data_IF_452769810873
#
_entry.id   IF_452769810873
#
_cell.length_a   1.000
_cell.length_b   1.000
_cell.length_c   1.000
_cell.angle_alpha   90.00
_cell.angle_beta   90.00
_cell.angle_gamma   90.00
#
_symmetry.space_group_name_H-M   'P 1'
#
loop_
_entity.id
_entity.type
_entity.pdbx_description
1 polymer ?
#
# COMPACT_ATOMS: atom_id res chain seq x y z
N UNK A 1 29.24 -4.45 -43.50
CA UNK A 1 29.68 -4.99 -42.01
C UNK A 1 29.54 -3.50 -41.46
N UNK A 2 28.21 -2.62 -40.91
CA UNK A 2 28.46 -1.27 -39.96
C UNK A 2 27.92 -1.88 -38.58
N UNK A 3 28.62 -2.13 -37.87
CA UNK A 3 28.21 -2.05 -36.16
C UNK A 3 27.27 -0.87 -35.75
N UNK A 4 26.07 -1.01 -35.09
CA UNK A 4 25.42 0.14 -34.61
C UNK A 4 25.67 -0.36 -32.84
N UNK A 5 26.52 0.65 -32.63
CA UNK A 5 26.67 0.84 -31.19
C UNK A 5 25.56 1.03 -30.16
N UNK A 6 24.75 -0.27 -29.64
CA UNK A 6 23.58 0.64 -29.25
C UNK A 6 24.31 1.17 -27.69
N UNK A 7 23.51 2.81 -27.37
CA UNK A 7 23.80 3.53 -25.91
C UNK A 7 22.66 3.06 -24.98
N UNK A 8 23.88 2.46 -24.03
CA UNK A 8 23.26 2.42 -22.61
C UNK A 8 23.06 3.58 -22.06
N UNK A 9 21.48 4.02 -21.21
CA UNK A 9 21.38 5.08 -20.82
C UNK A 9 21.47 3.79 -19.24
N UNK A 10 22.40 4.61 -18.38
CA UNK A 10 22.16 4.43 -17.06
C UNK A 10 20.98 4.91 -16.84
N UNK A 11 20.22 4.48 -16.06
CA UNK A 11 19.06 4.88 -15.01
C UNK A 11 19.80 5.03 -13.48
N UNK A 12 19.40 6.25 -12.96
CA UNK A 12 19.89 6.62 -11.57
C UNK A 12 19.52 5.06 -10.32
N UNK A 13 20.70 4.20 -9.97
CA UNK A 13 20.34 3.64 -9.40
C UNK A 13 19.72 4.27 -7.95
N UNK A 14 18.56 4.14 -7.30
CA UNK A 14 17.66 4.52 -6.15
C UNK A 14 18.38 3.54 -5.17
N UNK A 15 19.76 4.04 -4.47
CA UNK A 15 20.27 3.89 -3.32
C UNK A 15 19.27 4.11 -2.36
N UNK A 16 18.24 3.08 -1.37
CA UNK A 16 18.12 3.29 -0.10
C UNK A 16 18.71 3.79 0.78
N UNK A 17 19.29 4.79 1.01
CA UNK A 17 20.37 5.41 1.87
C UNK A 17 19.76 5.25 3.29
N UNK A 18 19.92 4.62 4.27
CA UNK A 18 20.00 4.48 5.24
C UNK A 18 21.16 5.78 5.85
N UNK A 19 21.22 6.70 6.35
CA UNK A 19 22.09 7.44 6.74
C UNK A 19 22.26 7.20 8.19
N UNK A 20 23.53 6.47 8.09
CA UNK A 20 23.66 6.94 9.47
C UNK A 20 25.13 8.42 9.59
N UNK A 21 24.19 8.63 10.66
CA UNK A 21 24.63 9.95 10.81
C UNK A 21 25.56 9.89 11.97
N UNK A 22 26.68 10.02 11.71
CA UNK A 22 27.95 10.30 12.82
C UNK A 22 28.76 11.66 12.84
N UNK A 23 28.37 11.80 13.97
CA UNK A 23 29.09 13.46 14.59
C UNK A 23 30.58 14.15 14.18
N UNK A 24 30.62 15.35 14.05
CA UNK A 24 31.54 15.97 14.36
C UNK A 24 31.54 16.91 13.15
N UNK A 25 31.85 18.54 13.81
CA UNK A 25 33.06 19.16 13.30
C UNK A 25 32.43 20.41 13.18
N UNK A 26 32.13 21.59 13.60
CA UNK A 26 31.95 23.29 13.17
C UNK A 26 33.01 23.86 12.61
N UNK A 27 32.85 24.47 11.86
CA UNK A 27 33.55 25.64 10.94
C UNK A 27 32.71 26.44 10.41
N UNK A 28 32.80 27.81 10.70
CA UNK A 28 32.49 29.31 10.29
C UNK A 28 33.19 29.65 8.97
N UNK A 29 32.32 30.32 8.06
CA UNK A 29 32.77 31.10 7.36
C UNK A 29 31.81 32.19 6.22
N UNK A 30 30.76 32.69 6.28
CA UNK A 30 30.79 34.35 5.54
C UNK A 30 30.72 34.25 4.11
N UNK A 31 29.16 34.65 3.24
CA UNK A 31 29.30 35.75 2.44
C UNK A 31 29.82 35.42 1.00
N UNK A 32 28.92 36.04 0.49
CA UNK A 32 28.66 36.83 -0.75
C UNK A 32 27.08 36.77 -1.55
N UNK A 33 26.53 38.33 -1.67
CA UNK A 33 25.49 38.58 -2.43
C UNK A 33 25.56 38.43 -3.64
N UNK A 34 24.85 37.78 -4.94
CA UNK A 34 24.50 38.26 -6.07
C UNK A 34 22.77 38.56 -6.06
N UNK A 35 22.77 39.97 -6.83
CA UNK A 35 21.38 40.29 -7.06
C UNK A 35 21.44 40.02 -8.63
N UNK A 36 20.14 39.28 -8.45
CA UNK A 36 19.80 38.75 -9.83
C UNK A 36 18.07 39.58 -10.59
N UNK A 37 18.18 40.27 -11.32
CA UNK A 37 17.30 41.18 -12.02
C UNK A 37 15.63 40.61 -12.23
N UNK A 38 15.02 41.03 -12.13
CA UNK A 38 13.39 40.70 -12.18
C UNK A 38 13.35 41.01 -14.06
N UNK A 39 12.52 40.12 -14.72
CA UNK A 39 12.30 39.97 -16.16
C UNK A 39 10.76 39.60 -15.62
N UNK A 40 9.96 40.84 -15.82
CA UNK A 40 8.67 40.90 -15.88
C UNK A 40 8.37 40.55 -16.81
N UNK A 41 7.30 39.51 -17.07
CA UNK A 41 6.52 38.78 -18.36
C UNK A 41 5.61 38.05 -17.54
N UNK A 42 4.19 38.98 -17.96
CA UNK A 42 2.89 38.67 -17.86
C UNK A 42 2.46 37.59 -18.51
N UNK A 43 2.28 36.41 -18.17
CA UNK A 43 1.29 35.39 -18.79
C UNK A 43 -0.15 35.06 -17.76
N UNK A 44 -1.38 35.43 -17.91
CA UNK A 44 -2.38 35.56 -16.97
C UNK A 44 -2.98 33.82 -16.79
N UNK A 45 -1.89 32.88 -15.77
CA UNK A 45 -2.25 31.91 -15.76
C UNK A 45 -3.30 32.13 -14.84
N UNK A 46 -5.24 31.87 -14.81
CA UNK A 46 -5.95 32.04 -14.01
C UNK A 46 -5.59 30.53 -12.97
N UNK A 47 -5.57 30.81 -11.49
CA UNK A 47 -4.91 30.30 -10.75
C UNK A 47 -6.87 29.04 -10.59
N UNK A 48 -6.94 28.09 -10.76
CA UNK A 48 -8.22 27.45 -10.37
C UNK A 48 -8.56 27.47 -9.19
N UNK A 49 -9.62 27.66 -8.48
CA UNK A 49 -10.00 28.01 -7.02
C UNK A 49 -9.62 27.00 -6.47
N UNK A 50 -8.63 26.93 -5.52
CA UNK A 50 -8.10 25.95 -4.84
C UNK A 50 -9.82 25.77 -4.08
N UNK A 51 -10.00 24.56 -3.95
CA UNK A 51 -11.27 24.45 -3.31
C UNK A 51 -10.67 24.01 -1.94
N UNK A 52 -11.58 25.22 -0.96
CA UNK A 52 -11.04 25.30 0.78
C UNK A 52 -11.05 23.79 1.13
N UNK A 53 -10.38 23.52 1.75
CA UNK A 53 -9.77 22.38 2.71
C UNK A 53 -11.12 21.65 3.14
N UNK A 54 -11.72 20.38 2.80
CA UNK A 54 -13.18 19.83 2.89
C UNK A 54 -13.30 19.88 4.05
N UNK A 55 -14.05 19.65 5.69
CA UNK A 55 -13.95 19.68 6.84
C UNK A 55 -13.77 18.34 6.98
N UNK A 56 -12.58 18.10 8.07
CA UNK A 56 -12.18 16.80 8.74
C UNK A 56 -13.27 16.18 9.17
N UNK A 57 -13.62 15.23 9.28
CA UNK A 57 -14.89 14.04 9.21
C UNK A 57 -14.57 13.02 10.61
N UNK A 58 -15.11 13.10 11.20
CA UNK A 58 -14.86 11.92 12.21
C UNK A 58 -15.52 10.77 11.13
N UNK A 59 -14.53 9.06 11.51
CA UNK A 59 -15.09 8.02 10.59
C UNK A 59 -16.11 7.51 11.33
N UNK A 60 -17.28 7.33 10.32
CA UNK A 60 -18.62 6.68 10.90
C UNK A 60 -18.64 5.27 10.95
N UNK A 61 -19.76 4.72 11.62
CA UNK A 61 -20.13 3.15 11.29
C UNK A 61 -20.92 3.31 10.24
N UNK A 62 -21.26 2.39 9.59
CA UNK A 62 -21.96 1.63 8.70
C UNK A 62 -22.59 0.74 8.72
N UNK A 63 -23.95 0.41 7.86
CA UNK A 63 -24.39 -1.12 7.73
C UNK A 63 -23.64 -2.03 6.74
N UNK A 64 -22.34 -2.63 7.15
CA UNK A 64 -21.48 -3.16 6.51
C UNK A 64 -22.09 -4.66 6.68
N UNK A 65 -21.89 -5.55 5.87
CA UNK A 65 -21.87 -7.01 5.72
C UNK A 65 -20.88 -7.54 6.21
N UNK A 66 -20.82 -7.85 6.87
CA UNK A 66 -19.92 -9.33 7.69
C UNK A 66 -19.13 -10.17 6.48
N UNK A 67 -19.53 -10.55 5.70
CA UNK A 67 -18.72 -10.95 4.93
C UNK A 67 -18.08 -10.47 3.33
N UNK A 68 -18.38 -9.03 3.36
CA UNK A 68 -17.74 -8.17 2.34
C UNK A 68 -17.09 -7.15 3.02
N UNK A 69 -15.57 -7.62 3.84
CA UNK A 69 -14.52 -6.76 4.52
C UNK A 69 -13.28 -7.38 3.69
N UNK A 70 -12.91 -6.70 3.06
CA UNK A 70 -11.64 -7.07 2.22
C UNK A 70 -10.40 -6.01 2.66
N UNK A 71 -9.14 -6.34 2.25
CA UNK A 71 -8.30 -5.58 2.46
C UNK A 71 -6.86 -5.36 1.38
N UNK A 72 -6.69 -4.13 0.54
CA UNK A 72 -6.13 -4.57 -0.70
C UNK A 72 -4.87 -3.50 -0.05
N UNK A 73 -3.53 -3.38 -0.50
CA UNK A 73 -2.41 -2.70 -0.62
C UNK A 73 -1.37 -3.02 -1.26
N UNK A 74 -0.62 -2.15 -1.03
CA UNK A 74 0.84 -2.29 -2.78
C UNK A 74 2.03 -2.03 -1.45
N UNK A 75 2.78 -2.91 -1.67
CA UNK A 75 4.52 -2.57 -1.20
C UNK A 75 4.44 -2.73 -0.23
N UNK A 76 5.30 -1.90 0.55
CA UNK A 76 4.71 -1.82 2.68
C UNK A 76 2.98 -1.79 2.65
N UNK A 77 2.41 -1.11 1.67
CA UNK A 77 0.90 -1.57 2.04
C UNK A 77 0.51 -2.99 1.37
N UNK A 78 0.76 -3.30 0.64
CA UNK A 78 0.87 -5.11 0.34
C UNK A 78 1.44 -5.80 1.49
N UNK A 79 2.49 -5.94 2.78
CA UNK A 79 2.69 -6.68 3.02
C UNK A 79 1.93 -6.32 4.24
N UNK A 80 1.63 -4.80 4.96
CA UNK A 80 0.63 -4.47 5.74
C UNK A 80 -1.16 -5.39 5.56
N UNK A 81 -1.22 -5.43 3.97
CA UNK A 81 -2.69 -5.97 3.71
C UNK A 81 -2.64 -7.74 4.27
N UNK A 82 -1.17 -8.26 3.87
CA UNK A 82 -0.92 -9.57 4.30
C UNK A 82 -0.83 -9.73 6.04
N UNK A 83 -0.60 -8.70 6.91
CA UNK A 83 -0.19 -8.70 7.96
C UNK A 83 -1.88 -8.51 8.35
N UNK A 84 -2.62 -7.53 8.23
CA UNK A 84 -4.32 -7.36 8.58
C UNK A 84 -5.00 -8.43 8.07
N UNK A 85 -4.82 -9.31 7.26
CA UNK A 85 -5.64 -10.59 6.37
C UNK A 85 -5.18 -11.44 7.36
N UNK A 86 -4.07 -12.06 7.60
CA UNK A 86 -3.60 -13.22 8.19
C UNK A 86 -4.23 -12.87 9.61
N UNK A 87 -3.34 -11.91 10.60
CA UNK A 87 -4.14 -11.36 11.69
C UNK A 87 -5.20 -11.74 12.21
N UNK A 88 -6.36 -10.92 11.21
CA UNK A 88 -7.57 -10.47 11.63
C UNK A 88 -8.06 -11.23 10.74
N UNK A 89 -8.19 -12.88 10.08
CA UNK A 89 -9.26 -13.62 9.16
C UNK A 89 -10.28 -13.69 9.56
N UNK A 90 -10.31 -13.58 10.39
CA UNK A 90 -12.39 -14.10 10.94
C UNK A 90 -12.83 -12.56 10.59
N UNK A 91 -12.22 -11.38 10.51
CA UNK A 91 -13.12 -9.82 10.25
C UNK A 91 -12.79 -9.87 8.39
N UNK A 92 -11.64 -10.10 7.86
CA UNK A 92 -11.27 -9.93 6.53
C UNK A 92 -11.64 -11.37 5.58
N UNK A 93 -12.40 -11.10 4.54
CA UNK A 93 -12.74 -12.24 3.67
C UNK A 93 -12.20 -12.46 2.19
N UNK A 94 -11.35 -11.75 2.37
CA UNK A 94 -10.38 -11.55 0.67
C UNK A 94 -8.85 -10.36 1.22
N UNK A 95 -8.13 -10.61 0.50
CA UNK A 95 -6.90 -9.36 0.20
C UNK A 95 -7.05 -9.14 -1.28
N UNK A 96 -6.24 -8.27 -1.67
CA UNK A 96 -5.59 -8.09 -2.90
C UNK A 96 -4.25 -7.19 -2.50
N UNK A 97 -2.71 -8.45 -2.90
CA UNK A 97 -1.92 -7.53 -2.70
C UNK A 97 -1.51 -7.78 -3.69
N UNK A 98 -0.67 -6.37 -4.17
CA UNK A 98 0.76 -5.85 -5.08
C UNK A 98 1.70 -5.63 -4.59
N UNK A 99 2.74 -6.30 -5.38
CA UNK A 99 4.30 -6.02 -4.79
C UNK A 99 4.33 -6.39 -2.91
N UNK A 100 4.12 -7.26 -2.81
CA UNK A 100 4.29 -7.43 -1.48
C UNK A 100 4.95 -8.84 -1.02
N UNK A 101 4.69 -10.14 0.15
CA UNK A 101 5.63 -10.64 0.66
C UNK A 101 4.51 -11.57 1.49
N UNK A 102 5.24 -12.75 1.88
CA UNK A 102 5.13 -13.04 2.88
C UNK A 102 4.57 -12.65 4.24
N UNK A 103 3.80 -13.63 5.44
CA UNK A 103 3.75 -13.01 6.54
C UNK A 103 4.83 -12.72 7.43
N UNK A 104 5.08 -11.73 7.90
CA UNK A 104 5.94 -12.09 8.80
C UNK A 104 7.35 -12.04 8.37
N UNK A 105 7.30 -11.84 6.88
CA UNK A 105 8.49 -11.86 6.08
C UNK A 105 10.24 -11.16 6.61
N UNK A 106 9.30 -9.52 7.47
CA UNK A 106 11.06 -8.91 7.86
C UNK A 106 12.14 -10.03 9.27
N UNK A 107 11.35 -10.84 9.68
CA UNK A 107 11.21 -11.52 11.30
C UNK A 107 11.28 -10.39 12.06
N UNK A 108 12.19 -10.88 13.27
CA UNK A 108 12.27 -10.35 14.65
C UNK A 108 14.19 -9.15 14.07
N UNK A 109 14.21 -9.42 12.49
CA UNK A 109 15.49 -8.44 12.92
C UNK A 109 15.42 -6.75 11.92
N UNK A 110 14.37 -6.59 12.17
CA UNK A 110 14.47 -4.63 11.86
C UNK A 110 14.56 -4.67 10.09
N UNK A 111 15.03 -3.25 10.16
CA UNK A 111 14.92 -2.81 8.79
C UNK A 111 16.03 -3.51 7.67
N UNK A 112 17.45 -3.73 8.02
CA UNK A 112 17.99 -4.38 7.17
C UNK A 112 17.80 -5.68 7.01
N UNK A 113 17.43 -6.67 8.08
CA UNK A 113 16.89 -7.98 7.63
C UNK A 113 15.59 -8.02 6.49
N UNK A 114 14.61 -7.04 6.70
CA UNK A 114 13.53 -7.33 6.14
C UNK A 114 14.03 -6.64 4.52
N UNK A 115 15.02 -5.71 4.27
CA UNK A 115 15.54 -5.74 2.88
C UNK A 115 16.23 -6.89 2.53
N UNK A 116 17.12 -7.74 3.16
CA UNK A 116 17.57 -8.59 2.42
C UNK A 116 16.77 -9.77 2.34
N UNK A 117 15.74 -9.79 3.17
CA UNK A 117 14.68 -11.23 3.28
C UNK A 117 13.62 -10.93 2.32
N UNK A 118 12.92 -9.68 2.13
CA UNK A 118 11.67 -9.26 1.35
C UNK A 118 11.65 -7.93 0.71
N UNK A 119 13.03 -7.39 0.74
CA UNK A 119 13.10 -6.33 -0.36
C UNK A 119 13.88 -7.21 -1.67
N UNK A 120 13.00 -6.75 -2.73
CA UNK A 120 14.69 -6.96 -3.95
C UNK A 120 15.47 -6.18 -3.56
N UNK A 121 16.10 -6.34 -3.22
CA UNK A 121 17.37 -5.67 -3.40
C UNK A 121 17.54 -5.21 -4.97
N UNK A 122 17.24 -3.85 -5.54
CA UNK A 122 17.10 -3.36 -6.53
C UNK A 122 17.92 -4.24 -7.93
N UNK A 123 17.66 -5.48 -8.22
CA UNK A 123 18.49 -6.73 -9.34
C UNK A 123 17.93 -6.96 -10.11
N UNK A 124 17.30 -6.24 -11.49
CA UNK A 124 17.39 -6.91 -12.42
C UNK A 124 18.19 -8.25 -13.05
N UNK A 125 19.60 -7.84 -11.78
CA UNK A 125 20.71 -8.75 -12.64
C UNK A 125 20.78 -10.30 -11.59
N UNK A 126 20.30 -9.99 -10.33
CA UNK A 126 20.51 -11.08 -9.19
C UNK A 126 19.65 -12.36 -8.35
N UNK A 127 18.73 -12.20 -8.85
CA UNK A 127 17.64 -13.25 -9.44
C UNK A 127 18.26 -14.78 -7.75
N UNK A 128 19.86 -14.77 -7.72
CA UNK A 128 20.24 -15.81 -7.83
C UNK A 128 20.36 -15.50 -6.18
N UNK A 129 20.73 -14.34 -5.52
CA UNK A 129 20.72 -13.95 -4.15
C UNK A 129 18.97 -13.65 -3.52
N UNK A 130 18.28 -14.21 -3.95
CA UNK A 130 16.43 -13.70 -3.18
C UNK A 130 17.13 -15.21 -2.22
N UNK A 131 16.54 -15.24 -0.55
CA UNK A 131 16.25 -15.74 -0.05
C UNK A 131 15.28 -15.78 0.71
N UNK A 132 14.45 -16.98 0.39
CA UNK A 132 12.88 -17.27 0.42
C UNK A 132 13.10 -17.40 1.98
N UNK A 133 11.84 -16.94 2.63
CA UNK A 133 11.31 -16.49 4.08
C UNK A 133 10.10 -17.46 4.37
N UNK A 134 9.98 -18.61 3.15
CA UNK A 134 8.65 -18.90 3.41
C UNK A 134 8.39 -20.14 4.48
N UNK A 135 9.33 -20.59 4.46
CA UNK A 135 8.98 -22.22 5.74
C UNK A 135 9.43 -20.80 7.03
N UNK A 136 10.22 -20.34 7.47
CA UNK A 136 9.83 -19.55 8.69
C UNK A 136 8.78 -18.31 8.77
N UNK A 137 8.10 -18.07 7.86
CA UNK A 137 6.94 -17.38 8.06
C UNK A 137 5.77 -18.02 8.12
N UNK A 138 5.43 -19.50 7.72
CA UNK A 138 4.52 -20.73 7.72
C UNK A 138 4.85 -21.20 9.38
N UNK A 139 5.87 -21.05 9.66
CA UNK A 139 6.25 -21.70 11.36
C UNK A 139 5.74 -20.60 11.97
N UNK A 140 6.36 -19.39 11.89
CA UNK A 140 5.81 -17.99 12.98
C UNK A 140 4.27 -18.20 12.73
N UNK A 141 3.34 -18.28 12.00
CA UNK A 141 2.33 -18.05 11.02
C UNK A 141 1.60 -19.03 11.91
N UNK A 142 1.81 -20.50 12.37
CA UNK A 142 1.01 -21.76 12.84
C UNK A 142 0.80 -21.06 14.10
N UNK A 143 2.70 -21.11 14.82
CA UNK A 143 3.10 -20.48 16.22
C UNK A 143 1.65 -19.33 16.70
N UNK A 144 1.96 -18.43 16.27
CA UNK A 144 0.93 -17.51 16.51
C UNK A 144 -0.28 -17.92 16.71
N UNK A 145 -1.14 -18.60 15.81
CA UNK A 145 -2.32 -19.23 15.36
C UNK A 145 -2.65 -19.97 16.84
N UNK A 146 -1.41 -20.80 17.08
CA UNK A 146 -1.76 -21.47 18.15
C UNK A 146 -2.01 -21.30 19.46
N UNK A 147 -1.23 -19.96 19.16
CA UNK A 147 -1.17 -19.15 20.56
C UNK A 147 -2.47 -18.16 20.53
N UNK A 148 -3.19 -17.79 19.96
CA UNK A 148 -4.28 -16.71 19.61
C UNK A 148 -3.48 -15.15 19.27
N UNK A 149 -2.75 -15.47 19.23
CA UNK A 149 -2.30 -13.57 18.98
C UNK A 149 -2.52 -13.20 17.86
N UNK A 150 -3.19 -14.26 16.58
CA UNK A 150 -3.81 -13.94 15.03
C UNK A 150 -4.82 -14.76 15.28
N UNK A 151 -5.88 -14.52 14.25
CA UNK A 151 -6.86 -15.61 14.36
C UNK A 151 -6.27 -16.70 13.87
N UNK A 152 -7.05 -18.20 13.81
CA UNK A 152 -6.74 -19.27 13.51
C UNK A 152 -6.61 -19.32 12.13
N UNK A 153 -5.29 -19.82 11.51
CA UNK A 153 -5.13 -19.60 10.26
C UNK A 153 -6.00 -20.68 8.78
N UNK A 154 -6.82 -21.37 9.65
CA UNK A 154 -8.01 -22.23 8.96
C UNK A 154 -9.01 -21.13 8.63
N UNK A 155 -9.55 -20.35 9.74
CA UNK A 155 -9.97 -19.08 8.57
C UNK A 155 -9.92 -18.69 7.18
N UNK A 156 -8.31 -19.38 6.59
CA UNK A 156 -8.16 -18.38 5.61
C UNK A 156 -8.28 -19.23 4.31
N UNK A 157 -8.93 -20.47 4.94
CA UNK A 157 -9.29 -21.62 4.22
C UNK A 157 -10.54 -21.36 2.65
N UNK A 158 -10.43 -21.33 1.50
CA UNK A 158 -10.96 -20.92 0.71
C UNK A 158 -11.44 -18.92 0.70
N UNK A 159 -11.37 -18.53 1.40
CA UNK A 159 -10.94 -17.11 1.04
C UNK A 159 -10.18 -16.56 -0.09
N UNK A 160 -10.93 -15.98 -1.25
CA UNK A 160 -10.40 -15.45 -2.42
C UNK A 160 -9.11 -14.66 -1.98
N UNK A 161 -8.12 -14.31 -2.74
CA UNK A 161 -6.63 -13.60 -2.62
C UNK A 161 -6.21 -13.06 -4.08
N UNK A 162 -6.04 -12.28 -4.29
CA UNK A 162 -5.60 -11.57 -5.38
C UNK A 162 -4.26 -11.16 -5.20
N UNK A 163 -2.93 -11.44 -5.96
CA UNK A 163 -1.68 -11.21 -5.79
C UNK A 163 -1.12 -10.65 -7.61
N UNK A 164 -0.60 -9.62 -7.17
CA UNK A 164 -0.24 -8.80 -8.26
C UNK A 164 1.35 -8.59 -8.39
N UNK A 165 1.67 -9.17 -9.33
CA UNK A 165 3.81 -8.72 -9.34
C UNK A 165 4.36 -8.49 -10.66
N UNK A 166 4.40 -7.29 -11.04
CA UNK A 166 5.71 -7.29 -12.64
C UNK A 166 6.72 -8.01 -12.68
N UNK A 167 6.55 -8.40 -13.99
CA UNK A 167 7.95 -8.85 -14.33
C UNK A 167 9.27 -8.43 -14.59
N UNK A 168 8.84 -7.38 -14.22
CA UNK A 168 9.83 -6.18 -14.36
C UNK A 168 10.10 -5.58 -12.93
N UNK A 169 9.41 -6.01 -11.77
CA UNK A 169 9.56 -5.10 -10.98
C UNK A 169 11.23 -5.28 -9.69
N UNK A 170 11.67 -4.05 -9.84
CA UNK A 170 13.27 -3.58 -9.31
C UNK A 170 12.94 -3.63 -8.15
N UNK A 171 11.69 -3.58 -7.22
CA UNK A 171 11.86 -3.22 -5.64
C UNK A 171 11.37 -4.08 -4.88
N UNK A 172 10.67 -5.13 -5.65
CA UNK A 172 10.13 -6.59 -4.61
C UNK A 172 10.38 -7.50 -5.25
N UNK A 173 11.49 -8.25 -5.14
CA UNK A 173 10.91 -9.21 -5.92
C UNK A 173 10.07 -10.47 -6.65
N UNK A 174 10.08 -10.59 -7.76
CA UNK A 174 8.63 -11.43 -7.68
C UNK A 174 8.70 -12.98 -7.38
N UNK A 175 9.81 -12.97 -6.78
CA UNK A 175 10.22 -14.47 -6.19
C UNK A 175 9.46 -14.36 -4.44
N UNK A 176 9.22 -13.38 -4.16
CA UNK A 176 8.55 -12.88 -2.94
C UNK A 176 6.95 -12.78 -3.12
N UNK A 177 6.36 -12.41 -4.17
CA UNK A 177 4.94 -12.91 -4.21
C UNK A 177 4.80 -14.35 -4.74
N UNK A 178 5.49 -14.80 -5.59
CA UNK A 178 5.86 -16.34 -5.89
C UNK A 178 5.61 -17.58 -4.29
N UNK A 179 6.32 -16.73 -3.13
CA UNK A 179 6.31 -17.20 -2.12
C UNK A 179 5.12 -17.37 -1.23
N UNK A 180 4.77 -15.67 -1.84
CA UNK A 180 3.27 -15.58 -0.75
C UNK A 180 2.17 -16.57 -1.72
N UNK A 181 2.20 -16.60 -2.74
CA UNK A 181 1.09 -17.93 -3.72
C UNK A 181 0.94 -18.81 -2.85
N UNK A 182 2.36 -19.43 -2.30
CA UNK A 182 2.85 -20.86 -1.98
C UNK A 182 2.12 -20.71 -0.88
N UNK A 183 2.17 -19.31 0.37
CA UNK A 183 1.81 -19.65 1.42
C UNK A 183 0.55 -19.84 1.73
N UNK A 184 -0.22 -18.52 1.05
CA UNK A 184 -1.52 -18.75 0.58
C UNK A 184 -2.42 -20.26 0.34
N UNK A 185 -1.70 -20.64 -0.67
CA UNK A 185 -2.09 -21.80 -1.34
C UNK A 185 -1.94 -22.93 -0.08
N UNK A 186 -0.85 -23.26 0.73
CA UNK A 186 -1.01 -23.91 1.84
C UNK A 186 -1.84 -23.53 3.09
N UNK A 187 -2.29 -22.73 3.34
CA UNK A 187 -3.40 -22.48 4.11
C UNK A 187 -4.95 -22.81 3.62
N UNK A 188 -4.72 -23.16 2.13
CA UNK A 188 -6.08 -23.67 1.04
C UNK A 188 -6.68 -21.87 0.66
N UNK A 189 -6.17 -21.20 0.86
CA UNK A 189 -6.78 -20.03 0.42
C UNK A 189 -7.18 -19.99 -1.00
N UNK A 190 -8.28 -19.39 -1.95
CA UNK A 190 -8.22 -19.45 -3.13
C UNK A 190 -7.60 -18.50 -4.10
N UNK A 191 -6.08 -18.75 -4.40
CA UNK A 191 -5.72 -17.07 -5.13
C UNK A 191 -5.64 -17.41 -6.67
N UNK A 192 -5.65 -16.14 -6.78
CA UNK A 192 -5.19 -15.56 -8.16
C UNK A 192 -4.15 -14.81 -7.98
N UNK A 193 -3.56 -15.02 -9.29
CA UNK A 193 -1.87 -14.74 -9.39
C UNK A 193 -2.00 -14.01 -10.51
N UNK A 194 -1.52 -12.72 -11.06
CA UNK A 194 -1.55 -12.07 -11.82
C UNK A 194 0.36 -11.66 -12.44
N UNK A 195 1.16 -12.59 -12.77
CA UNK A 195 2.28 -12.25 -12.87
C UNK A 195 3.33 -12.51 -14.14
N UNK A 196 2.28 -11.96 -15.17
CA UNK A 196 3.01 -12.26 -16.61
C UNK A 196 3.02 -11.05 -17.25
N UNK A 197 2.66 -10.06 -16.58
CA UNK A 197 2.83 -8.59 -17.24
C UNK A 197 3.85 -8.07 -17.46
N UNK A 198 4.81 -7.17 -18.01
CA UNK A 198 5.83 -6.35 -18.29
C UNK A 198 5.61 -5.83 -17.33
N UNK A 199 5.25 -5.28 -16.06
CA UNK A 199 5.23 -4.07 -15.25
C UNK A 199 6.35 -4.26 -14.43
N UNK A 200 6.59 -2.54 -13.72
CA UNK A 200 7.47 -2.02 -13.49
C UNK A 200 6.77 -2.17 -11.37
N UNK A 201 7.43 -1.99 -10.88
CA UNK A 201 6.83 -1.80 -8.81
C UNK A 201 5.88 -0.57 -9.39
N UNK A 202 4.17 -1.40 -8.85
CA UNK A 202 3.56 -0.40 -9.44
C UNK A 202 2.28 -0.82 -8.91
N UNK A 203 1.45 0.22 -8.26
CA UNK A 203 -0.07 -0.01 -8.30
C UNK A 203 -0.97 0.02 -9.46
N UNK A 204 -1.30 -1.26 -9.99
CA UNK A 204 -2.02 -1.46 -11.72
C UNK A 204 -3.25 -0.70 -11.42
N UNK A 205 -3.73 0.01 -12.21
CA UNK A 205 -4.75 0.81 -12.58
C UNK A 205 -5.21 1.15 -13.85
N UNK A 206 -6.44 1.41 -14.71
CA UNK A 206 -6.59 1.83 -15.77
C UNK A 206 -6.61 3.33 -15.58
N UNK A 207 -6.39 4.00 -14.43
CA UNK A 207 -6.11 5.28 -14.06
C UNK A 207 -4.95 5.84 -13.91
N UNK A 208 -4.29 5.03 -13.77
CA UNK A 208 -2.39 4.64 -13.72
C UNK A 208 -1.84 5.93 -14.74
N UNK A 209 -0.83 6.86 -14.24
CA UNK A 209 -0.66 7.66 -15.46
C UNK A 209 1.02 6.89 -16.02
N UNK A 210 1.47 6.17 -15.09
CA UNK A 210 2.71 5.40 -15.41
C UNK A 210 2.65 4.54 -17.11
N UNK A 211 3.56 4.25 -18.05
CA UNK A 211 3.64 3.08 -18.84
C UNK A 211 3.72 2.07 -18.08
N UNK A 212 3.22 1.05 -18.14
CA UNK A 212 3.23 -0.55 -17.17
C UNK A 212 4.38 -0.84 -16.94
N UNK A 213 5.49 -0.44 -17.73
CA UNK A 213 7.16 -1.08 -17.57
C UNK A 213 7.98 0.34 -17.17
N UNK A 214 7.11 1.04 -16.14
CA UNK A 214 7.93 2.41 -15.51
C UNK A 214 8.10 2.49 -14.38
N UNK A 215 8.65 2.11 -14.05
CA UNK A 215 9.40 2.69 -12.07
C UNK A 215 9.45 3.96 -12.38
N UNK A 216 8.74 4.80 -11.30
CA UNK A 216 8.83 5.99 -10.71
C UNK A 216 7.35 6.42 -9.94
N UNK A 217 7.48 7.84 -9.30
CA UNK A 217 6.16 8.28 -8.71
C UNK A 217 5.10 8.63 -9.89
N UNK A 218 3.79 8.35 -9.17
CA UNK A 218 3.30 8.14 -8.04
C UNK A 218 3.63 6.29 -7.99
N UNK A 219 4.03 5.83 -8.67
CA UNK A 219 4.05 4.12 -8.59
C UNK A 219 2.20 3.62 -8.79
N UNK A 220 1.54 4.64 -9.71
CA UNK A 220 0.48 4.10 -10.32
C UNK A 220 0.28 3.61 -11.88
N UNK A 221 0.79 2.24 -12.33
CA UNK A 221 1.29 2.26 -13.54
C UNK A 221 -0.55 1.74 -14.33
N UNK A 222 -0.31 1.88 -15.62
CA UNK A 222 -1.74 1.25 -16.80
C UNK A 222 -0.82 0.53 -17.48
N UNK A 223 -1.60 -1.57 -17.12
CA UNK A 223 -0.92 -2.24 -18.15
C UNK A 223 -1.79 -2.08 -19.19
N UNK A 224 -2.06 -3.31 -20.12
CA UNK A 224 -2.84 -3.64 -21.62
C UNK A 224 -2.62 -5.25 -21.67
N UNK A 225 -3.63 -6.22 -21.78
CA UNK A 225 -3.79 -7.79 -22.16
C UNK A 225 -4.45 -7.41 -23.18
N UNK A 226 -4.03 -8.29 -24.10
CA UNK A 226 -4.74 -8.35 -25.31
C UNK A 226 -4.95 -7.37 -26.40
N UNK A 227 -4.44 -5.95 -25.86
CA UNK A 227 -4.62 -4.43 -26.99
C UNK A 227 -5.59 -4.05 -26.14
N UNK A 228 -6.04 -4.46 -24.81
CA UNK A 228 -7.26 -3.47 -24.13
C UNK A 228 -6.51 -3.01 -22.76
N UNK A 229 -6.87 -1.84 -22.50
CA UNK A 229 -6.27 -1.01 -20.79
C UNK A 229 -7.04 -2.63 -19.71
N UNK A 230 -6.01 -3.37 -19.52
CA UNK A 230 -6.20 -4.39 -17.91
C UNK A 230 -6.76 -3.10 -16.75
N UNK A 231 -7.58 -3.90 -15.70
CA UNK A 231 -7.88 -3.26 -15.04
C UNK A 231 -8.10 -4.44 -13.55
N UNK A 232 -7.28 -4.62 -13.11
CA UNK A 232 -6.67 -5.33 -11.43
C UNK A 232 -8.08 -5.51 -10.63
N UNK A 233 -8.27 -4.12 -10.63
CA UNK A 233 -9.37 -3.64 -9.08
C UNK A 233 -10.64 -4.79 -9.65
N UNK A 234 -10.89 -4.36 -10.92
CA UNK A 234 -12.30 -5.11 -11.57
C UNK A 234 -11.45 -6.61 -11.48
N UNK A 235 -10.95 -7.36 -11.81
CA UNK A 235 -10.20 -8.43 -11.12
C UNK A 235 -10.77 -9.23 -9.99
N UNK A 236 -10.30 -8.59 -8.86
CA UNK A 236 -10.25 -8.77 -7.65
C UNK A 236 -11.28 -8.38 -7.05
N UNK A 237 -12.01 -7.41 -7.36
CA UNK A 237 -13.33 -7.34 -7.05
C UNK A 237 -14.55 -8.49 -7.55
N UNK A 238 -13.88 -8.33 -9.33
CA UNK A 238 -14.93 -9.95 -9.61
C UNK A 238 -14.86 -10.83 -8.69
N UNK A 239 -13.67 -11.58 -8.14
CA UNK A 239 -13.42 -12.74 -7.47
C UNK A 239 -13.90 -12.40 -6.13
N UNK A 240 -13.93 -11.45 -5.59
CA UNK A 240 -14.18 -11.19 -3.93
C UNK A 240 -16.42 -11.22 -4.14
N UNK A 241 -16.78 -10.17 -4.31
CA UNK A 241 -17.94 -10.05 -4.79
C UNK A 241 -18.52 -10.71 -5.74
N UNK A 242 -18.20 -12.05 -6.82
CA UNK A 242 -18.84 -12.37 -7.88
C UNK A 242 -19.02 -11.29 -9.24
N UNK A 243 -20.48 -11.23 -9.73
CA UNK A 243 -20.81 -10.09 -10.83
C UNK A 243 -20.55 -9.00 -10.07
N UNK A 244 -20.37 -7.83 -11.08
CA UNK A 244 -19.78 -6.56 -10.47
C UNK A 244 -20.93 -5.53 -11.04
N UNK A 245 -21.15 -4.41 -10.63
CA UNK A 245 -22.34 -3.49 -11.78
C UNK A 245 -21.05 -3.09 -12.36
N UNK A 246 -21.50 -2.35 -13.70
CA UNK A 246 -20.48 -1.45 -14.45
C UNK A 246 -19.37 -0.20 -13.35
N UNK A 247 -18.35 0.20 -13.57
CA UNK A 247 -17.71 0.95 -13.01
C UNK A 247 -18.08 2.22 -13.60
N UNK A 248 -17.61 3.20 -12.47
CA UNK A 248 -18.43 4.69 -13.00
C UNK A 248 -17.40 5.05 -13.72
N UNK A 249 -17.67 5.69 -14.64
CA UNK A 249 -16.79 6.27 -15.94
C UNK A 249 -17.17 7.93 -15.53
N UNK A 250 -17.84 8.42 -15.22
CA UNK A 250 -18.27 9.66 -15.38
C UNK A 250 -18.21 10.12 -13.44
N UNK A 251 -18.91 11.29 -13.00
CA UNK A 251 -18.92 11.84 -11.39
C UNK A 251 -19.41 10.77 -10.66
N UNK A 252 -18.21 10.77 -9.50
CA UNK A 252 -18.71 9.44 -9.17
C UNK A 252 -19.77 10.32 -7.81
N UNK A 253 -20.76 9.93 -7.58
CA UNK A 253 -21.81 10.03 -6.69
C UNK A 253 -21.57 9.89 -5.25
N UNK A 254 -20.50 8.94 -4.47
CA UNK A 254 -20.15 9.14 -3.28
C UNK A 254 -19.39 10.21 -3.01
N UNK A 255 -19.22 10.25 -1.85
CA UNK A 255 -18.21 11.54 -1.37
C UNK A 255 -16.79 10.98 -1.00
N UNK A 256 -15.50 11.55 -1.36
CA UNK A 256 -14.63 11.31 -1.00
C UNK A 256 -14.33 12.69 0.20
N UNK A 257 -13.83 12.24 1.24
CA UNK A 257 -13.82 12.81 2.50
C UNK A 257 -12.22 12.65 3.34
N UNK A 258 -11.93 14.02 3.84
CA UNK A 258 -10.49 13.24 5.01
C UNK A 258 -11.21 13.28 6.40
N UNK A 259 -10.71 12.07 7.32
CA UNK A 259 -10.76 11.78 8.49
C UNK A 259 -9.92 12.06 9.27
N UNK A 260 -10.32 12.09 10.38
CA UNK A 260 -9.13 12.01 11.89
C UNK A 260 -8.70 10.80 11.72
N UNK A 261 -7.46 10.18 11.86
CA UNK A 261 -6.45 9.38 12.16
C UNK A 261 -6.39 9.21 13.71
N UNK A 262 -6.21 9.99 14.41
CA UNK A 262 -5.59 10.26 16.32
C UNK A 262 -6.77 9.81 17.00
N UNK A 263 -7.77 9.50 16.32
CA UNK A 263 -9.00 8.97 16.87
C UNK A 263 -8.68 7.68 17.17
N UNK A 264 -7.61 6.99 16.96
CA UNK A 264 -7.45 5.38 16.51
C UNK A 264 -6.36 5.13 17.08
N UNK A 265 -5.50 6.16 17.82
CA UNK A 265 -3.69 6.14 17.73
C UNK A 265 -2.56 6.26 17.02
N UNK A 266 -3.24 7.12 15.86
CA UNK A 266 -2.23 7.72 15.11
C UNK A 266 -1.42 8.38 15.45
N UNK A 267 0.23 8.76 15.34
CA UNK A 267 0.79 9.60 15.67
C UNK A 267 2.47 9.43 15.05
N UNK A 268 3.06 10.17 15.87
CA UNK A 268 4.22 9.85 15.62
C UNK A 268 5.34 8.83 15.87
N UNK A 269 4.77 7.93 17.16
CA UNK A 269 5.40 7.11 17.54
C UNK A 269 4.83 5.94 16.41
N UNK A 270 3.83 5.59 15.87
CA UNK A 270 3.44 4.31 14.68
C UNK A 270 3.59 5.16 13.27
N UNK A 271 4.69 6.54 12.88
CA UNK A 271 4.39 7.19 11.32
C UNK A 271 3.25 6.98 10.99
N UNK A 272 2.33 7.39 11.51
CA UNK A 272 0.92 7.81 10.37
C UNK A 272 0.36 9.05 10.84
N UNK A 273 -0.06 9.64 10.03
CA UNK A 273 -0.55 10.87 9.51
C UNK A 273 -1.62 11.38 10.83
N UNK A 274 -1.92 12.61 10.78
CA UNK A 274 -3.06 12.87 11.58
C UNK A 274 -4.48 12.13 10.93
N UNK A 275 -4.40 12.75 9.68
CA UNK A 275 -5.40 12.67 8.67
C UNK A 275 -5.52 11.27 7.61
N UNK A 276 -6.05 10.40 7.23
CA UNK A 276 -6.30 9.70 6.47
C UNK A 276 -7.88 10.06 5.39
N UNK A 277 -8.04 9.18 4.36
CA UNK A 277 -9.24 9.34 3.44
C UNK A 277 -9.97 8.64 3.62
N UNK A 278 -11.48 8.94 3.27
CA UNK A 278 -12.67 7.83 3.24
C UNK A 278 -13.36 8.08 1.90
N UNK A 279 -13.91 7.15 1.18
CA UNK A 279 -14.66 7.17 0.04
C UNK A 279 -16.25 6.33 0.74
N UNK A 280 -17.25 6.97 0.50
CA UNK A 280 -18.39 6.75 1.21
C UNK A 280 -19.43 6.51 -0.13
N UNK A 281 -19.97 5.92 -0.77
CA UNK A 281 -20.96 5.80 -2.11
C UNK A 281 -22.05 6.21 -1.16
N UNK A 282 -22.76 7.23 -2.12
CA UNK A 282 -24.77 7.67 -1.56
C UNK A 282 -25.76 6.32 -1.10
N UNK A 283 -25.22 5.11 -1.92
CA UNK A 283 -26.01 4.27 -1.24
C UNK A 283 -25.92 4.30 0.27
N UNK A 284 -24.58 3.77 0.37
CA UNK A 284 -23.95 3.52 2.14
C UNK A 284 -24.22 4.65 3.26
N UNK A 285 -24.08 5.86 2.53
CA UNK A 285 -24.39 7.15 3.42
C UNK A 285 -25.86 7.22 3.78
N UNK A 286 -26.87 6.84 2.85
CA UNK A 286 -28.51 6.35 3.27
C UNK A 286 -28.55 5.23 3.65
N UNK A 287 -27.68 4.57 4.42
CA UNK A 287 -27.56 3.21 5.07
C UNK A 287 -28.06 2.01 4.63
N UNK A 288 -27.91 1.90 3.21
CA UNK A 288 -28.09 0.50 2.57
C UNK A 288 -26.57 -0.17 2.99
N UNK A 289 -26.92 -1.71 2.95
CA UNK A 289 -26.26 -2.40 3.68
C UNK A 289 -25.19 -2.36 2.36
N UNK A 290 -23.61 -2.35 3.13
CA UNK A 290 -22.48 -2.30 1.73
C UNK A 290 -21.50 -3.15 2.24
N UNK A 291 -20.56 -3.15 1.48
CA UNK A 291 -18.96 -4.11 2.00
C UNK A 291 -17.86 -3.05 2.37
N UNK A 292 -16.56 -3.30 2.65
CA UNK A 292 -15.80 -2.70 3.26
C UNK A 292 -14.39 -2.67 2.59
N UNK A 293 -13.82 -1.94 2.18
CA UNK A 293 -12.09 -1.97 1.96
C UNK A 293 -11.34 -1.01 2.65
N UNK A 294 -10.22 -2.07 3.26
CA UNK A 294 -9.20 -1.18 3.84
C UNK A 294 -8.04 -1.02 2.58
N UNK A 295 -7.41 0.24 1.76
CA UNK A 295 -6.72 0.29 1.03
C UNK A 295 -5.78 0.78 1.61
N UNK A 296 -4.38 0.29 1.59
CA UNK A 296 -3.37 0.91 2.28
C UNK A 296 -2.15 1.13 0.84
N UNK A 297 -1.94 2.35 0.75
CA UNK A 297 -0.68 2.73 -0.04
C UNK A 297 0.75 2.23 0.10
N UNK A 298 2.42 2.13 -0.51
CA UNK A 298 2.67 1.86 -0.67
C UNK A 298 3.93 3.05 0.13
N UNK A 299 5.51 2.62 0.24
CA UNK A 299 6.39 3.56 0.02
C UNK A 299 6.16 4.74 -0.71
N UNK A 300 6.78 5.98 -0.25
CA UNK A 300 6.64 6.88 -0.97
C UNK A 300 5.09 7.30 -2.13
N UNK A 301 4.24 7.11 -1.08
CA UNK A 301 2.97 7.18 -1.86
C UNK A 301 1.97 7.89 -1.06
N UNK A 302 2.30 8.64 0.27
CA UNK A 302 1.90 9.16 1.10
C UNK A 302 1.34 10.48 0.53
N UNK A 303 0.09 11.25 1.40
CA UNK A 303 -0.36 12.34 0.78
C UNK A 303 0.68 13.64 0.72
N UNK A 304 1.13 13.32 1.65
CA UNK A 304 2.69 14.91 1.46
C UNK A 304 3.26 14.27 0.30
N UNK A 305 3.88 14.17 -0.03
CA UNK A 305 4.35 13.55 -1.23
C UNK A 305 3.47 13.91 -2.59
N UNK A 306 2.69 12.67 -2.73
CA UNK A 306 1.81 12.46 -4.09
C UNK A 306 0.66 13.43 -4.30
N UNK A 307 -0.14 14.01 -3.02
CA UNK A 307 -1.30 14.22 -2.79
C UNK A 307 -2.25 13.75 -2.83
N UNK A 308 -3.44 13.59 -3.59
CA UNK A 308 -4.83 12.44 -3.46
C UNK A 308 -4.45 11.62 -4.24
N UNK A 309 -3.58 11.53 -5.28
CA UNK A 309 -3.26 10.44 -6.54
C UNK A 309 -4.08 9.11 -5.63
N UNK A 310 -3.20 8.49 -4.75
CA UNK A 310 -3.35 7.37 -4.24
C UNK A 310 -4.73 7.05 -4.22
N UNK A 311 -5.73 8.12 -3.76
CA UNK A 311 -7.15 8.00 -3.57
C UNK A 311 -8.02 7.95 -4.43
N UNK A 312 -7.70 8.57 -5.61
CA UNK A 312 -8.10 9.22 -6.45
C UNK A 312 -7.50 8.35 -8.67
N UNK A 313 -6.67 7.90 -8.37
CA UNK A 313 -6.17 7.08 -9.16
C UNK A 313 -6.00 5.64 -8.78
N UNK A 314 -6.40 5.28 -8.11
CA UNK A 314 -6.21 3.68 -7.71
C UNK A 314 -7.26 2.91 -8.00
N UNK A 315 -8.50 3.78 -8.75
CA UNK A 315 -9.28 2.97 -9.18
C UNK A 315 -10.28 2.00 -8.25
N UNK A 316 -10.50 2.43 -6.92
CA UNK A 316 -11.05 1.77 -6.27
C UNK A 316 -12.36 2.37 -6.33
N UNK A 317 -12.56 3.54 -6.22
CA UNK A 317 -14.11 4.74 -5.65
C UNK A 317 -14.65 4.80 -6.83
N UNK A 318 -14.08 4.08 -8.30
CA UNK A 318 -15.00 4.18 -9.65
C UNK A 318 -15.75 2.67 -8.84
N UNK A 319 -15.51 1.52 -9.04
CA UNK A 319 -16.23 0.50 -8.69
C UNK A 319 -16.87 0.66 -7.51
N UNK A 320 -16.02 0.87 -6.19
CA UNK A 320 -17.11 1.04 -5.22
C UNK A 320 -18.31 1.98 -5.16
N UNK A 321 -18.11 3.12 -5.89
CA UNK A 321 -19.66 3.93 -5.91
C UNK A 321 -21.20 3.07 -6.44
N UNK A 322 -20.60 2.13 -7.57
CA UNK A 322 -21.53 1.57 -7.94
C UNK A 322 -21.78 0.19 -7.34
N UNK A 323 -21.00 -0.20 -6.87
CA UNK A 323 -20.72 -2.02 -5.78
C UNK A 323 -21.29 -1.54 -4.73
N UNK A 324 -21.18 -0.87 -3.71
CA UNK A 324 -21.90 -0.25 -2.81
C UNK A 324 -20.58 -0.32 -1.35
N UNK A 325 -19.32 -0.32 -1.99
CA UNK A 325 -18.13 -0.44 -1.25
C UNK A 325 -17.36 0.62 -0.50
N UNK A 326 -17.57 1.07 1.00
CA UNK A 326 -16.92 1.69 1.92
C UNK A 326 -15.64 1.87 1.64
N UNK A 327 -14.37 2.38 1.31
CA UNK A 327 -13.30 2.56 1.28
C UNK A 327 -12.43 3.30 2.38
N UNK A 328 -11.96 3.15 3.11
CA UNK A 328 -10.75 3.99 4.39
C UNK A 328 -9.36 3.75 3.29
N UNK A 329 -9.01 4.57 3.42
CA UNK A 329 -7.34 5.06 2.76
C UNK A 329 -6.56 5.39 4.11
N UNK A 330 -5.75 4.56 4.67
CA UNK A 330 -5.26 5.28 6.37
C UNK A 330 -3.78 5.89 5.12
N UNK A 331 -3.51 6.76 5.94
CA UNK A 331 -2.27 7.48 5.47
C UNK A 331 -0.82 7.32 6.50
N UNK A 332 0.12 7.49 6.40
CA UNK A 332 1.63 7.33 7.13
C UNK A 332 2.51 8.89 6.31
N UNK A 333 3.33 9.16 7.78
CA UNK A 333 4.40 10.12 7.15
C UNK A 333 5.93 9.24 7.00
N UNK A 334 6.51 10.25 6.36
CA UNK A 334 8.03 10.35 6.68
C UNK A 334 8.65 10.36 8.03
N UNK A 335 9.39 9.75 8.68
CA UNK A 335 9.47 10.29 9.80
C UNK A 335 11.10 9.64 10.44
N UNK A 336 11.89 10.02 11.21
CA UNK A 336 13.27 9.52 11.74
C UNK A 336 13.76 10.09 12.99
N UNK A 337 14.59 9.50 13.35
CA UNK A 337 15.02 9.57 14.63
C UNK A 337 15.08 11.30 15.17
N UNK A 338 14.37 11.53 16.81
CA UNK A 338 14.40 10.38 17.85
C UNK A 338 12.89 9.52 17.37
N UNK A 339 11.96 9.96 16.42
CA UNK A 339 11.24 8.95 16.52
C UNK A 339 11.48 7.44 16.02
N UNK A 340 9.99 7.01 15.16
CA UNK A 340 10.39 5.89 14.20
C UNK A 340 11.28 6.31 13.11
N UNK A 341 12.44 5.14 12.42
CA UNK A 341 12.84 5.58 11.68
C UNK A 341 12.15 4.75 10.26
N UNK A 342 11.17 5.64 9.73
CA UNK A 342 10.52 5.44 8.55
C UNK A 342 10.62 6.59 7.38
N UNK A 343 12.23 6.87 6.54
CA UNK A 343 12.64 7.80 5.69
C UNK A 343 11.64 7.77 4.62
N UNK A 344 10.89 7.03 4.32
CA UNK A 344 9.89 6.68 2.95
C UNK A 344 8.44 6.42 3.36
N UNK A 345 8.19 6.66 4.50
CA UNK A 345 6.62 6.79 5.10
C UNK A 345 5.58 5.41 4.94
N UNK A 346 6.59 4.31 5.01
CA UNK A 346 5.97 3.34 4.77
C UNK A 346 4.84 2.71 5.76
N UNK A 347 3.72 1.85 5.52
CA UNK A 347 3.63 0.70 6.36
C UNK A 347 4.23 0.09 7.35
N UNK A 348 4.17 -0.31 8.72
CA UNK A 348 4.97 -1.02 9.20
C UNK A 348 4.69 -2.48 8.82
N UNK A 349 6.11 -3.35 8.15
CA UNK A 349 6.02 -4.09 7.74
C UNK A 349 7.64 -4.70 8.37
N UNK A 350 8.05 -3.98 9.03
CA UNK A 350 9.46 -4.68 9.48
C UNK A 350 9.70 -3.95 11.13
N UNK A 351 8.66 -3.95 11.72
CA UNK A 351 8.65 -3.23 13.28
C UNK A 351 9.36 -2.19 13.74
N UNK A 352 8.97 -0.43 13.09
CA UNK A 352 9.99 0.28 13.24
C UNK A 352 9.09 1.08 14.13
N UNK A 353 7.59 0.75 13.80
CA UNK A 353 6.84 1.55 15.49
C UNK A 353 6.85 1.58 16.90
N UNK A 354 7.17 2.70 17.00
CA UNK A 354 7.72 3.06 18.90
C UNK A 354 9.41 2.78 18.61
N UNK A 355 10.10 3.12 17.40
CA UNK A 355 11.40 2.63 17.41
C UNK A 355 11.62 1.21 17.42
N UNK A 356 10.85 0.25 17.95
CA UNK A 356 10.95 -1.03 17.56
C UNK A 356 9.36 -1.73 17.93
N UNK A 357 9.31 -2.50 17.19
CA UNK A 357 7.54 -3.42 17.23
C UNK A 357 7.69 -4.61 17.08
N UNK A 358 8.02 -5.40 18.38
CA UNK A 358 8.37 -7.17 18.12
C UNK A 358 7.13 -8.04 17.81
N UNK A 359 6.36 -6.87 17.51
CA UNK A 359 4.70 -7.58 17.35
C UNK A 359 4.21 -7.07 16.43
N UNK A 360 4.93 -6.33 15.43
CA UNK A 360 4.33 -5.78 14.09
C UNK A 360 3.04 -6.21 13.58
N UNK A 361 3.66 -7.70 12.99
CA UNK A 361 2.68 -8.04 12.17
C UNK A 361 1.08 -8.95 13.55
N UNK A 362 0.99 -8.85 14.31
CA UNK A 362 0.52 -9.47 15.09
C UNK A 362 -1.23 -8.45 15.81
N UNK A 363 -1.93 -8.78 16.25
CA UNK A 363 -3.68 -7.95 16.60
C UNK A 363 -2.93 -7.16 17.46
N UNK A 364 -1.44 -7.32 18.23
CA UNK A 364 -1.34 -6.34 19.29
C UNK A 364 -0.01 -5.66 18.63
N UNK A 365 0.11 -5.44 17.37
CA UNK A 365 1.26 -4.46 16.63
C UNK A 365 0.18 -2.99 16.64
N UNK A 366 1.60 -2.36 17.12
CA UNK A 366 0.78 -0.59 17.47
C UNK A 366 0.37 -0.05 15.81
N UNK A 367 0.78 -0.31 14.82
CA UNK A 367 0.44 0.38 13.88
C UNK A 367 -0.85 -0.56 13.37
N UNK A 368 -0.66 -1.94 13.50
CA UNK A 368 -1.93 -2.88 13.55
C UNK A 368 -3.16 -2.64 14.06
N UNK A 369 -3.12 -2.04 15.25
CA UNK A 369 -3.96 -2.01 16.72
C UNK A 369 -5.15 -0.24 15.79
N UNK A 370 -4.09 0.10 15.21
CA UNK A 370 -4.92 1.64 14.91
C UNK A 370 -5.45 1.46 13.64
N UNK A 371 -4.66 0.48 12.94
CA UNK A 371 -5.35 0.33 11.20
C UNK A 371 -6.99 -0.35 11.71
N UNK A 372 -6.44 -1.80 12.36
CA UNK A 372 -7.72 -2.22 12.95
C UNK A 372 -8.66 -1.49 13.71
N UNK A 373 -8.77 -0.41 14.78
CA UNK A 373 -9.57 0.20 15.09
C UNK A 373 -10.28 1.19 13.98
N UNK A 374 -9.62 1.42 12.94
CA UNK A 374 -10.62 2.09 12.06
C UNK A 374 -11.41 0.91 10.98
N UNK A 375 -11.15 -0.15 10.88
CA UNK A 375 -12.20 -1.22 10.36
C UNK A 375 -13.03 -1.22 11.78
N UNK A 376 -12.88 -1.63 12.88
CA UNK A 376 -13.42 -1.89 13.87
C UNK A 376 -14.77 -0.60 14.03
N UNK A 377 -14.10 0.70 14.02
CA UNK A 377 -15.15 1.69 13.84
C UNK A 377 -16.15 1.84 12.81
N UNK A 378 -15.72 1.46 11.21
CA UNK A 378 -16.78 1.59 10.18
C UNK A 378 -17.78 0.24 10.45
N UNK A 379 -16.98 -0.92 10.44
CA UNK A 379 -17.61 -2.02 10.46
C UNK A 379 -18.63 -2.39 11.50
N UNK A 380 -18.36 -1.85 12.82
CA UNK A 380 -19.12 -1.94 13.80
C UNK A 380 -18.61 -3.29 14.90
N UNK A 381 -17.50 -3.85 14.22
CA UNK A 381 -17.39 -5.11 14.96
C UNK A 381 -16.81 -4.46 16.48
N UNK A 382 -16.60 -5.36 17.47
CA UNK A 382 -15.88 -5.27 18.70
C UNK A 382 -14.16 -5.59 18.49
#
# INVERSE_FOLDING_TARGET
MTTKALGRRLAPAFALAIGLAGCGGSGDSAGTSAQEKAVAGSAGLTLDSASAPSAIVKLQRYKIDPAKVFVAGISSGGFAAVQMHVAHSSTFKGAAVYAGGVYWCAGAGGAATALANCGGETLPTNQASYNSTLVPSEAYLDAQSSLGTIDPATNLRGQPVYLWSGTLDEVVNPREMADLDSEYAHYGANVHFDNTFPAEHGWESPDGELACGTLGSPYMVRCSANGEVYDSVKTWLTMFLGPLKPRENGALKGTLSTFDQTEFGASENVSMSSTGSVFIPQACAKGETCGFVLALHGCLQEASLIGNRWVTEAGINEWADTNKLVVVYPDTFASSAPGPTNPNACFDWWGYSNQYDPNYALKSGLQMSVLYGMVQRVTGRP
#
